data_IF_138289713085
#
_entry.id   IF_138289713085
#
_cell.length_a   1.000
_cell.length_b   1.000
_cell.length_c   1.000
_cell.angle_alpha   90.00
_cell.angle_beta   90.00
_cell.angle_gamma   90.00
#
_symmetry.space_group_name_H-M   'P 1'
#
loop_
_entity.id
_entity.type
_entity.pdbx_description
1 polymer ?
#
# COMPACT_ATOMS: atom_id res chain seq x y z
N UNK A 1 -11.64 -26.88 11.74
CA UNK A 1 -10.74 -25.91 13.19
C UNK A 1 -10.91 -24.78 13.29
N UNK A 2 -11.04 -24.07 14.66
CA UNK A 2 -11.34 -22.91 14.66
C UNK A 2 -10.20 -21.71 14.20
N UNK A 3 -10.46 -20.84 13.36
CA UNK A 3 -9.41 -20.02 12.90
C UNK A 3 -9.44 -18.63 14.32
N UNK A 4 -7.98 -18.50 14.81
CA UNK A 4 -7.96 -18.00 16.14
C UNK A 4 -7.75 -16.30 15.95
N UNK A 5 -7.36 -16.31 14.77
CA UNK A 5 -6.83 -14.99 14.29
C UNK A 5 -8.25 -14.10 14.24
N UNK A 6 -9.31 -14.29 13.40
CA UNK A 6 -10.77 -13.40 13.47
C UNK A 6 -11.14 -12.76 14.65
N UNK A 7 -10.87 -13.35 16.00
CA UNK A 7 -10.89 -12.81 17.21
C UNK A 7 -9.95 -11.39 17.33
N UNK A 8 -8.83 -11.40 16.91
CA UNK A 8 -7.59 -11.05 16.39
C UNK A 8 -7.92 -9.49 16.05
N UNK A 9 -7.98 -10.21 14.53
CA UNK A 9 -9.02 -8.90 13.46
C UNK A 9 -9.78 -8.65 13.73
N UNK A 10 -10.86 -9.21 14.24
CA UNK A 10 -12.27 -8.09 14.64
C UNK A 10 -11.80 -7.08 15.36
N UNK A 11 -10.97 -7.37 16.73
CA UNK A 11 -10.49 -6.20 17.72
C UNK A 11 -9.78 -5.38 16.76
N UNK A 12 -8.88 -5.78 16.59
CA UNK A 12 -7.85 -4.93 15.22
C UNK A 12 -8.77 -3.94 14.14
N UNK A 13 -9.91 -4.31 13.61
CA UNK A 13 -10.67 -3.63 12.92
C UNK A 13 -11.35 -2.39 14.05
N UNK A 14 -12.11 -3.20 15.15
CA UNK A 14 -12.28 -2.30 15.89
C UNK A 14 -11.95 -1.30 16.21
N UNK A 15 -10.45 -1.42 17.01
CA UNK A 15 -9.81 -0.33 17.42
C UNK A 15 -9.36 0.56 16.24
N UNK A 16 -9.22 -0.07 15.09
CA UNK A 16 -9.34 0.55 13.49
C UNK A 16 -10.07 1.58 13.19
N UNK A 17 -11.51 1.37 13.21
CA UNK A 17 -12.62 2.52 12.75
C UNK A 17 -12.70 3.41 14.16
N UNK A 18 -12.63 2.80 15.38
CA UNK A 18 -12.10 4.25 16.77
C UNK A 18 -11.58 5.01 16.11
N UNK A 19 -10.11 4.76 15.76
CA UNK A 19 -8.66 5.70 15.74
C UNK A 19 -8.94 6.57 14.54
N UNK A 20 -9.41 5.56 13.50
CA UNK A 20 -9.77 6.81 12.17
C UNK A 20 -11.21 6.99 12.04
N UNK A 21 -12.13 6.48 12.53
CA UNK A 21 -13.85 7.31 12.26
C UNK A 21 -13.53 8.82 12.33
N UNK A 22 -12.97 9.74 13.40
CA UNK A 22 -13.02 10.65 13.27
C UNK A 22 -12.55 11.31 12.01
N UNK A 23 -11.38 10.87 11.42
CA UNK A 23 -10.64 11.46 9.88
C UNK A 23 -11.63 11.16 9.34
N UNK A 24 -12.33 9.73 8.85
CA UNK A 24 -13.45 9.73 8.37
C UNK A 24 -14.64 10.18 8.15
N UNK A 25 -15.03 10.84 9.22
CA UNK A 25 -16.14 11.73 9.33
C UNK A 25 -15.77 12.90 8.41
N UNK A 26 -14.51 13.30 8.45
CA UNK A 26 -14.15 14.84 7.84
C UNK A 26 -13.83 14.56 6.68
N UNK A 27 -13.90 13.45 6.08
CA UNK A 27 -13.39 13.06 4.34
C UNK A 27 -14.77 13.91 4.19
N UNK A 28 -14.82 14.25 2.32
CA UNK A 28 -15.93 14.48 1.39
C UNK A 28 -16.57 13.64 1.32
N UNK A 29 -18.01 13.61 1.36
CA UNK A 29 -19.34 12.50 1.22
C UNK A 29 -18.66 11.65 0.48
N UNK A 30 -18.65 11.65 -0.58
CA UNK A 30 -18.29 10.52 -1.73
C UNK A 30 -16.93 9.80 -1.19
N UNK A 31 -15.40 10.53 -0.83
CA UNK A 31 -14.33 9.07 -0.59
C UNK A 31 -14.65 8.44 0.54
N UNK A 32 -15.77 9.04 1.83
CA UNK A 32 -16.00 8.54 2.88
C UNK A 32 -16.69 7.31 2.24
N UNK A 33 -17.99 7.74 1.59
CA UNK A 33 -18.50 6.15 1.24
C UNK A 33 -17.99 4.83 0.22
N UNK A 34 -16.72 5.85 -0.27
CA UNK A 34 -15.88 4.93 -1.08
C UNK A 34 -14.60 3.82 -0.22
N UNK A 35 -14.53 5.01 1.07
CA UNK A 35 -14.03 4.12 2.05
C UNK A 35 -14.67 3.10 3.12
N UNK A 36 -15.91 3.83 3.37
CA UNK A 36 -16.48 2.48 4.10
C UNK A 36 -16.78 1.23 3.43
N UNK A 37 -17.19 1.48 2.24
CA UNK A 37 -18.02 0.13 0.92
C UNK A 37 -16.78 -0.52 0.64
N UNK A 38 -15.15 -0.02 0.44
CA UNK A 38 -14.49 -0.24 0.05
C UNK A 38 -13.17 -1.42 1.38
N UNK A 39 -13.78 -0.72 2.28
CA UNK A 39 -13.00 -1.55 3.46
C UNK A 39 -14.46 -2.71 4.04
N UNK A 40 -15.48 -2.39 3.83
CA UNK A 40 -16.45 -3.82 4.55
C UNK A 40 -16.78 -4.19 3.30
N UNK A 41 -16.37 -4.52 2.26
CA UNK A 41 -16.27 -5.32 0.96
C UNK A 41 -14.79 -6.23 1.57
N UNK A 42 -13.65 -5.48 2.04
CA UNK A 42 -12.75 -6.09 2.67
C UNK A 42 -12.27 -6.70 3.59
N UNK A 43 -13.20 -6.45 4.58
CA UNK A 43 -13.31 -7.21 5.95
C UNK A 43 -14.42 -8.68 5.81
N UNK A 44 -15.45 -7.92 4.98
CA UNK A 44 -16.49 -9.09 4.39
C UNK A 44 -16.05 -10.44 3.93
N UNK A 45 -15.09 -10.32 3.02
CA UNK A 45 -14.27 -10.65 2.58
C UNK A 45 -13.28 -11.85 3.52
N UNK A 46 -12.47 -11.11 4.50
CA UNK A 46 -11.05 -11.86 4.70
C UNK A 46 -11.79 -12.81 6.43
N UNK A 47 -13.37 -12.11 6.95
CA UNK A 47 -13.24 -12.24 8.12
C UNK A 47 -14.77 -13.10 7.85
N UNK A 48 -15.68 -12.98 7.00
CA UNK A 48 -17.06 -13.35 6.96
C UNK A 48 -17.07 -14.73 5.73
N UNK A 49 -16.04 -14.51 5.07
CA UNK A 49 -15.82 -15.89 4.05
C UNK A 49 -14.91 -17.26 4.78
N UNK A 50 -14.29 -16.30 5.71
CA UNK A 50 -13.55 -17.63 6.78
C UNK A 50 -14.79 -18.04 7.71
N UNK A 51 -15.71 -17.35 8.12
CA UNK A 51 -16.89 -17.63 8.85
C UNK A 51 -17.57 -18.77 8.29
N UNK A 52 -18.01 -18.54 7.15
CA UNK A 52 -19.01 -19.21 6.32
C UNK A 52 -18.23 -20.72 5.79
N UNK A 53 -16.62 -20.50 5.24
CA UNK A 53 -16.22 -21.79 5.16
C UNK A 53 -16.16 -22.55 6.26
N UNK A 54 -15.61 -21.99 7.58
CA UNK A 54 -15.64 -23.11 8.57
C UNK A 54 -17.01 -23.62 8.69
N UNK A 55 -18.07 -23.01 8.60
CA UNK A 55 -19.46 -23.60 8.88
C UNK A 55 -19.63 -24.78 8.28
N UNK A 56 -19.32 -24.70 6.64
CA UNK A 56 -19.43 -25.84 5.85
C UNK A 56 -18.42 -26.84 5.89
N UNK A 57 -17.45 -26.59 6.40
CA UNK A 57 -16.41 -27.43 6.17
C UNK A 57 -16.67 -28.47 7.60
N UNK A 58 -17.00 -28.10 8.54
CA UNK A 58 -17.25 -28.78 9.42
C UNK A 58 -18.60 -29.89 8.90
N UNK A 59 -19.24 -29.72 7.91
CA UNK A 59 -20.57 -30.15 7.64
C UNK A 59 -20.43 -31.51 6.94
N UNK A 60 -19.53 -30.47 5.53
CA UNK A 60 -19.49 -31.68 4.75
C UNK A 60 -17.69 -31.95 4.40
N UNK A 61 -16.91 -31.52 5.50
CA UNK A 61 -15.64 -31.50 5.17
C UNK A 61 -14.94 -30.87 3.99
N UNK A 62 -13.88 -30.70 4.15
CA UNK A 62 -12.82 -29.55 3.56
C UNK A 62 -12.55 -30.05 1.88
N UNK A 63 -12.73 -30.58 1.40
CA UNK A 63 -12.31 -31.03 -0.29
C UNK A 63 -13.78 -31.39 -0.52
N UNK A 64 -14.59 -29.71 -1.17
CA UNK A 64 -15.57 -30.31 -1.66
C UNK A 64 -15.56 -28.61 -2.50
N UNK A 65 -16.55 -28.72 -4.16
CA UNK A 65 -16.02 -27.91 -4.81
C UNK A 65 -16.77 -26.48 -4.04
N UNK A 66 -17.16 -26.88 -2.95
CA UNK A 66 -17.76 -25.06 -2.34
C UNK A 66 -16.40 -24.32 -1.62
N UNK A 67 -16.02 -25.38 -0.79
CA UNK A 67 -14.83 -24.76 -0.27
C UNK A 67 -13.88 -23.44 -1.41
N UNK A 68 -13.69 -24.37 -2.69
CA UNK A 68 -12.93 -23.54 -3.52
C UNK A 68 -13.96 -22.55 -4.35
N UNK A 69 -14.99 -22.65 -4.64
CA UNK A 69 -16.02 -21.38 -4.70
C UNK A 69 -15.57 -20.46 -3.41
N UNK A 70 -15.73 -20.61 -2.19
CA UNK A 70 -15.77 -20.00 -1.09
C UNK A 70 -14.47 -18.90 -1.34
N UNK A 71 -13.42 -19.54 -1.79
CA UNK A 71 -11.91 -19.06 -1.54
C UNK A 71 -12.05 -18.08 -2.42
N UNK A 72 -12.31 -18.99 -3.99
CA UNK A 72 -12.75 -17.34 -5.04
C UNK A 72 -13.26 -16.15 -5.00
N UNK A 73 -14.88 -16.34 -4.12
CA UNK A 73 -15.30 -15.36 -3.58
C UNK A 73 -14.76 -14.48 -2.74
N UNK A 74 -13.81 -15.15 -1.76
CA UNK A 74 -13.49 -14.66 -0.47
C UNK A 74 -12.14 -13.44 -1.14
N UNK A 75 -11.34 -13.96 -1.83
CA UNK A 75 -10.15 -13.44 -2.80
C UNK A 75 -11.05 -12.14 -3.88
N UNK A 76 -11.96 -12.61 -4.10
CA UNK A 76 -12.41 -11.65 -4.91
C UNK A 76 -13.31 -10.43 -4.24
N UNK A 77 -13.79 -10.64 -3.02
CA UNK A 77 -14.85 -9.66 -2.04
C UNK A 77 -13.26 -8.49 -1.29
N UNK A 78 -12.20 -9.31 -1.42
CA UNK A 78 -10.96 -8.80 -0.80
C UNK A 78 -10.21 -7.48 -2.21
N UNK A 79 -10.17 -7.92 -2.94
CA UNK A 79 -9.43 -7.39 -4.12
C UNK A 79 -10.35 -6.14 -4.80
N UNK A 80 -12.26 -6.22 -4.80
CA UNK A 80 -12.83 -5.08 -4.85
C UNK A 80 -12.71 -4.34 -4.14
N UNK A 81 -12.64 -4.91 -2.91
CA UNK A 81 -12.46 -3.79 -1.38
C UNK A 81 -10.88 -2.76 -2.05
N UNK A 82 -10.20 -3.72 -1.66
CA UNK A 82 -9.08 -2.79 -2.43
C UNK A 82 -9.12 -1.76 -3.66
N UNK A 83 -9.97 -2.39 -4.38
CA UNK A 83 -9.70 -1.48 -6.12
C UNK A 83 -10.63 -0.04 -5.19
N UNK A 84 -11.98 -0.27 -5.11
CA UNK A 84 -13.03 0.59 -4.50
C UNK A 84 -12.12 1.67 -3.69
N UNK A 85 -11.03 1.17 -2.34
CA UNK A 85 -10.45 1.97 -1.30
C UNK A 85 -9.78 2.97 -2.52
N UNK A 86 -8.93 2.23 -2.74
CA UNK A 86 -7.53 2.97 -4.16
C UNK A 86 -7.99 4.00 -5.24
N UNK A 87 -9.57 3.39 -5.33
CA UNK A 87 -9.78 4.33 -6.06
C UNK A 87 -10.68 5.88 -5.38
N UNK A 88 -10.98 5.05 -4.12
CA UNK A 88 -11.19 6.40 -2.98
C UNK A 88 -9.96 7.39 -2.83
N UNK A 89 -8.72 7.06 -2.43
CA UNK A 89 -7.62 7.68 -2.32
C UNK A 89 -7.53 8.20 -3.87
N UNK A 90 -7.80 7.58 -4.44
CA UNK A 90 -7.47 8.40 -6.10
C UNK A 90 -8.57 9.59 -6.45
N UNK A 91 -9.82 9.71 -6.09
CA UNK A 91 -10.86 10.46 -6.46
C UNK A 91 -10.66 11.43 -5.52
N UNK A 92 -10.14 11.12 -4.00
CA UNK A 92 -10.03 12.25 -3.14
C UNK A 92 -8.84 13.17 -3.86
N UNK A 93 -7.40 12.89 -4.09
CA UNK A 93 -6.42 13.26 -4.86
C UNK A 93 -6.46 14.51 -5.67
N UNK A 94 -7.56 13.52 -7.31
CA UNK A 94 -8.03 14.18 -7.82
C UNK A 94 -8.31 15.36 -7.23
N UNK A 95 -9.90 15.52 -6.53
CA UNK A 95 -10.78 16.65 -6.23
C UNK A 95 -9.75 17.94 -5.69
N UNK A 96 -9.09 17.35 -4.28
CA UNK A 96 -8.21 18.34 -3.52
C UNK A 96 -6.77 18.69 -3.74
N UNK A 97 -6.12 17.97 -4.43
CA UNK A 97 -4.78 18.50 -4.93
C UNK A 97 -4.84 18.99 -6.28
N UNK A 98 -4.12 20.47 -5.62
CA UNK A 98 -4.02 21.42 -6.85
C UNK A 98 -3.16 20.99 -8.04
N UNK A 99 -2.27 20.29 -7.64
CA UNK A 99 -0.91 19.67 -9.33
C UNK A 99 -0.37 18.93 -8.39
N UNK A 100 -0.47 17.38 -9.04
CA UNK A 100 1.27 16.58 -8.72
C UNK A 100 1.77 16.64 -9.64
N UNK A 101 3.06 17.13 -8.82
CA UNK A 101 4.71 17.79 -9.48
C UNK A 101 5.78 16.12 -9.41
N UNK A 102 5.60 15.34 -10.19
CA UNK A 102 6.68 14.28 -10.30
C UNK A 102 8.06 15.38 -10.54
N UNK A 103 8.76 14.93 -9.83
CA UNK A 103 10.45 15.72 -9.99
C UNK A 103 11.02 13.76 -10.05
N UNK A 104 11.56 13.69 -11.39
CA UNK A 104 12.71 13.04 -11.46
C UNK A 104 14.09 13.15 -11.40
N UNK A 105 14.75 12.97 -10.39
CA UNK A 105 16.12 13.28 -10.16
C UNK A 105 16.97 12.78 -11.24
N UNK A 106 17.44 13.62 -12.13
CA UNK A 106 17.94 12.18 -12.55
C UNK A 106 19.64 12.77 -12.19
N UNK A 107 20.57 11.97 -11.80
CA UNK A 107 21.80 11.56 -11.08
C UNK A 107 22.91 11.61 -12.08
N UNK A 108 22.50 12.62 -12.84
CA UNK A 108 23.98 12.11 -14.29
C UNK A 108 24.84 13.53 -13.93
N UNK A 109 24.50 14.51 -13.35
CA UNK A 109 25.38 15.72 -13.19
C UNK A 109 26.87 15.20 -12.52
N UNK A 110 27.04 14.73 -12.03
CA UNK A 110 28.06 14.44 -10.71
C UNK A 110 29.10 14.32 -11.48
N UNK A 111 29.27 13.50 -12.16
CA UNK A 111 30.79 12.58 -13.34
C UNK A 111 31.36 14.31 -13.88
N UNK A 112 30.85 15.16 -14.56
CA UNK A 112 31.15 16.33 -15.07
C UNK A 112 32.24 16.89 -13.94
N UNK A 113 31.81 16.98 -12.97
CA UNK A 113 32.98 18.15 -12.13
C UNK A 113 34.05 17.44 -11.52
N UNK A 114 34.11 16.46 -11.65
CA UNK A 114 35.32 15.98 -10.87
C UNK A 114 36.21 15.45 -12.39
N UNK A 115 36.08 15.30 -13.32
CA UNK A 115 37.24 15.84 -14.53
C UNK A 115 37.79 17.15 -14.26
N UNK A 116 37.07 18.06 -14.52
CA UNK A 116 37.83 19.88 -14.77
C UNK A 116 38.63 19.71 -13.68
N UNK A 117 38.69 19.14 -12.69
CA UNK A 117 39.63 19.57 -11.18
C UNK A 117 40.89 18.96 -11.51
N UNK A 118 41.93 19.50 -12.70
CA UNK A 118 42.80 20.44 -12.52
C UNK A 118 44.65 19.48 -12.35
N UNK A 119 44.53 18.84 -13.27
CA UNK A 119 45.62 17.98 -13.11
C UNK A 119 46.87 19.40 -13.40
N UNK A 120 47.64 19.82 -12.10
CA UNK A 120 48.22 21.14 -11.70
C UNK A 120 49.51 21.24 -12.13
N UNK A 121 50.14 21.54 -12.94
CA UNK A 121 51.81 21.58 -13.79
C UNK A 121 52.16 21.39 -12.77
N UNK A 122 53.21 20.62 -12.46
CA UNK A 122 54.55 20.62 -11.42
C UNK A 122 55.81 21.53 -11.67
N UNK A 123 55.30 22.17 -10.62
CA UNK A 123 56.64 23.50 -10.34
C UNK A 123 57.89 23.23 -10.82
N UNK A 124 58.72 23.22 -11.66
CA UNK A 124 60.17 23.52 -12.20
C UNK A 124 61.03 24.38 -11.56
N UNK A 125 61.00 24.17 -10.39
CA UNK A 125 62.20 24.58 -9.44
C UNK A 125 62.51 23.15 -8.76
N UNK A 126 63.67 22.54 -9.52
CA UNK A 126 64.52 21.78 -8.63
C UNK A 126 65.59 21.24 -9.69
N UNK A 127 66.22 22.30 -10.60
CA UNK A 127 67.75 21.15 -11.39
C UNK A 127 68.49 22.81 -11.65
N UNK A 128 68.91 23.31 -10.44
CA UNK A 128 70.36 24.33 -10.99
C UNK A 128 71.64 23.98 -9.71
N UNK A 129 72.79 24.08 -9.89
CA UNK A 129 74.01 23.65 -8.97
C UNK A 129 74.20 22.64 -8.54
N UNK A 130 74.99 21.49 -9.28
CA UNK A 130 75.91 20.83 -8.82
C UNK A 130 77.04 21.70 -9.63
N UNK A 131 77.89 21.93 -8.65
CA UNK A 131 79.14 22.28 -8.79
C UNK A 131 79.98 20.54 -9.36
#
# INVERSE_FOLDING_TARGET
MTYPWIILGAVFVLLFVIAYGRFLLRLPARTRWLFILGGALFVAGAMGMELVDSYFAQRYGHDNAFSQLSGILEESLEMFGVIIFAYGVLDYLRRNAAEIRLRVAQTASDIQSVGAAKVAPVPEKFIGDRQ
#
